data_IF_411291941346
#
_entry.id   IF_411291941346
#
_cell.length_a   1.000
_cell.length_b   1.000
_cell.length_c   1.000
_cell.angle_alpha   90.00
_cell.angle_beta   90.00
_cell.angle_gamma   90.00
#
_symmetry.space_group_name_H-M   'P 1'
#
loop_
_entity.id
_entity.type
_entity.pdbx_description
1 polymer ?
#
# COMPACT_ATOMS: atom_id res chain seq x y z
N UNK A 1 -12.36 -33.48 14.08
CA UNK A 1 -13.29 -32.61 14.87
C UNK A 1 -13.73 -31.59 14.94
N UNK A 2 -14.82 -30.98 14.51
CA UNK A 2 -15.45 -29.24 14.06
C UNK A 2 -14.84 -28.51 15.73
N UNK A 3 -14.38 -28.02 15.66
CA UNK A 3 -14.10 -27.23 16.39
C UNK A 3 -14.79 -25.57 16.71
N UNK A 4 -16.29 -26.13 15.84
CA UNK A 4 -17.62 -25.10 15.75
C UNK A 4 -18.56 -25.33 17.08
N UNK A 5 -18.18 -26.24 17.20
CA UNK A 5 -19.55 -26.67 18.17
C UNK A 5 -19.37 -26.23 19.94
N UNK A 6 -18.10 -26.28 19.54
CA UNK A 6 -18.24 -25.86 21.38
C UNK A 6 -17.95 -24.40 21.94
N UNK A 7 -18.74 -23.78 21.27
CA UNK A 7 -19.30 -22.13 21.28
C UNK A 7 -20.45 -22.44 22.29
N UNK A 8 -19.91 -22.38 23.63
CA UNK A 8 -21.27 -21.90 24.65
C UNK A 8 -22.41 -21.10 24.62
N UNK A 9 -23.72 -21.04 24.36
CA UNK A 9 -24.37 -20.01 23.88
C UNK A 9 -24.64 -19.09 24.73
N UNK A 10 -24.62 -19.65 26.06
CA UNK A 10 -24.74 -18.69 27.27
C UNK A 10 -23.62 -17.57 27.38
N UNK A 11 -22.48 -17.83 27.10
CA UNK A 11 -21.46 -17.11 26.75
C UNK A 11 -21.26 -15.87 25.75
N UNK A 12 -21.73 -16.09 24.60
CA UNK A 12 -21.87 -15.33 23.71
C UNK A 12 -23.31 -14.56 23.60
N UNK A 13 -23.76 -14.95 25.04
CA UNK A 13 -25.15 -14.12 25.13
C UNK A 13 -25.36 -13.43 26.17
N UNK A 14 -24.04 -13.48 27.29
CA UNK A 14 -23.63 -12.38 27.77
C UNK A 14 -22.48 -11.65 27.39
N UNK A 15 -21.71 -11.73 26.08
CA UNK A 15 -20.62 -11.28 25.62
C UNK A 15 -21.78 -10.15 24.74
N UNK A 16 -22.57 -10.54 23.96
CA UNK A 16 -23.67 -9.50 23.46
C UNK A 16 -24.28 -8.48 24.32
N UNK A 17 -24.50 -8.89 25.55
CA UNK A 17 -24.83 -7.74 26.60
C UNK A 17 -23.72 -6.90 26.82
N UNK A 18 -22.43 -6.59 26.48
CA UNK A 18 -20.85 -6.31 27.28
C UNK A 18 -20.80 -6.23 28.19
N UNK A 19 -20.84 -8.01 28.70
CA UNK A 19 -20.17 -8.51 29.95
C UNK A 19 -19.05 -9.81 29.72
N UNK A 20 -17.85 -8.95 29.57
CA UNK A 20 -16.93 -9.33 29.67
C UNK A 20 -16.30 -10.34 30.71
N UNK A 21 -17.06 -10.13 31.68
CA UNK A 21 -16.30 -11.09 32.66
C UNK A 21 -16.33 -12.22 32.69
N UNK A 22 -17.52 -12.99 31.59
CA UNK A 22 -17.66 -14.39 31.20
C UNK A 22 -16.10 -14.85 30.58
N UNK A 23 -15.51 -13.78 30.12
CA UNK A 23 -14.03 -14.32 29.52
C UNK A 23 -13.25 -14.34 30.64
N UNK A 24 -12.99 -13.84 31.67
CA UNK A 24 -11.97 -13.72 32.55
C UNK A 24 -11.84 -15.55 33.20
N UNK A 25 -10.55 -16.59 32.93
CA UNK A 25 -10.17 -17.33 33.30
C UNK A 25 -10.52 -18.54 32.31
N UNK A 26 -11.18 -17.78 31.16
CA UNK A 26 -10.76 -18.74 30.15
C UNK A 26 -9.66 -18.59 29.20
N UNK A 27 -8.95 -19.54 28.57
CA UNK A 27 -7.38 -19.73 27.82
C UNK A 27 -8.04 -18.50 26.71
N UNK A 28 -6.79 -18.05 26.69
CA UNK A 28 -6.60 -16.75 25.84
C UNK A 28 -7.22 -17.20 24.52
N UNK A 29 -6.88 -18.91 23.52
CA UNK A 29 -7.19 -19.15 22.36
C UNK A 29 -8.82 -18.66 22.29
N UNK A 30 -9.47 -19.24 23.57
CA UNK A 30 -11.27 -19.47 23.51
C UNK A 30 -11.24 -18.15 23.92
N UNK A 31 -10.87 -16.92 24.28
CA UNK A 31 -11.45 -15.73 24.54
C UNK A 31 -11.31 -15.24 23.09
N UNK A 32 -10.15 -15.52 22.25
CA UNK A 32 -9.98 -14.92 20.88
C UNK A 32 -11.18 -15.26 19.98
N UNK A 33 -11.15 -16.98 20.10
CA UNK A 33 -12.19 -17.50 19.12
C UNK A 33 -13.96 -16.97 19.46
N UNK A 34 -14.25 -16.49 20.85
CA UNK A 34 -15.58 -15.44 21.61
C UNK A 34 -15.29 -14.33 20.73
N UNK A 35 -14.33 -13.60 20.66
CA UNK A 35 -14.15 -11.78 20.12
C UNK A 35 -14.22 -12.20 18.76
N UNK A 36 -14.13 -13.57 17.96
CA UNK A 36 -13.80 -13.04 16.39
C UNK A 36 -15.43 -14.00 16.03
N UNK A 37 -16.20 -14.84 16.55
CA UNK A 37 -17.39 -15.14 16.46
C UNK A 37 -18.23 -13.81 17.03
N UNK A 38 -18.59 -12.82 17.67
CA UNK A 38 -18.95 -11.59 17.83
C UNK A 38 -18.43 -10.97 16.45
N UNK A 39 -17.64 -10.73 15.87
CA UNK A 39 -17.16 -9.98 14.99
C UNK A 39 -18.01 -10.14 13.53
N UNK A 40 -18.02 -11.76 13.35
CA UNK A 40 -18.41 -11.93 12.45
C UNK A 40 -20.14 -12.22 12.68
N UNK A 41 -20.93 -12.05 13.31
CA UNK A 41 -22.15 -12.23 13.79
C UNK A 41 -22.59 -10.10 13.61
N UNK A 42 -21.59 -9.41 14.61
CA UNK A 42 -21.52 -7.78 13.65
C UNK A 42 -21.11 -7.73 12.21
N UNK A 43 -21.61 -8.58 11.00
CA UNK A 43 -21.38 -8.53 10.34
C UNK A 43 -19.66 -7.69 9.46
N UNK A 44 -18.66 -8.22 10.03
CA UNK A 44 -17.39 -7.71 9.54
C UNK A 44 -17.24 -6.33 10.16
N UNK A 45 -17.38 -6.01 11.26
CA UNK A 45 -17.65 -4.28 11.10
C UNK A 45 -15.53 -3.90 10.93
N UNK A 46 -15.13 -3.94 9.81
CA UNK A 46 -14.59 -2.86 9.06
C UNK A 46 -14.13 -1.36 10.11
N UNK A 47 -13.41 -1.07 10.65
CA UNK A 47 -13.29 0.45 11.84
C UNK A 47 -12.99 0.94 10.14
N UNK A 48 -13.76 1.56 9.26
CA UNK A 48 -13.36 2.70 8.29
C UNK A 48 -11.97 2.99 8.09
N UNK A 49 -11.24 2.65 7.80
CA UNK A 49 -10.06 3.55 8.16
C UNK A 49 -9.69 4.64 7.45
N UNK A 50 -9.11 5.29 8.59
CA UNK A 50 -8.66 7.16 8.90
C UNK A 50 -8.18 7.62 7.64
N UNK A 51 -7.52 6.85 6.95
CA UNK A 51 -6.31 7.53 5.99
C UNK A 51 -7.63 7.01 4.65
N UNK A 52 -8.03 8.21 3.90
CA UNK A 52 -8.67 8.04 2.79
C UNK A 52 -7.77 8.21 2.05
N UNK A 53 -7.89 7.27 0.51
CA UNK A 53 -7.54 7.21 -0.55
C UNK A 53 -6.59 8.46 -1.45
N UNK A 54 -7.49 9.40 -1.23
CA UNK A 54 -7.13 10.50 -1.78
C UNK A 54 -5.69 11.08 -1.11
N UNK A 55 -5.73 11.07 0.10
CA UNK A 55 -5.24 11.58 0.97
C UNK A 55 -3.48 10.93 1.00
N UNK A 56 -3.89 9.48 0.68
CA UNK A 56 -2.58 8.95 0.51
C UNK A 56 -2.00 9.06 -0.61
N UNK A 57 -2.84 8.73 -2.32
CA UNK A 57 -2.18 9.61 -3.47
C UNK A 57 -1.60 10.74 -2.85
N UNK A 58 -2.48 11.69 -2.36
CA UNK A 58 -1.63 12.92 -2.32
C UNK A 58 -0.06 13.20 -1.74
N UNK A 59 -0.21 12.48 -0.77
CA UNK A 59 1.27 12.35 -0.19
C UNK A 59 2.23 11.57 -1.03
N UNK A 60 1.58 10.20 -1.62
CA UNK A 60 2.52 9.54 -2.29
C UNK A 60 3.44 10.52 -3.57
N UNK A 61 2.20 11.21 -4.39
CA UNK A 61 2.50 12.31 -5.41
C UNK A 61 3.69 13.26 -4.85
N UNK A 62 3.35 14.11 -3.83
CA UNK A 62 3.94 14.64 -3.20
C UNK A 62 5.70 14.22 -2.93
N UNK A 63 5.39 13.03 -2.13
CA UNK A 63 6.56 12.34 -1.80
C UNK A 63 7.78 11.78 -3.01
N UNK A 64 6.76 11.93 -3.91
CA UNK A 64 7.32 11.63 -5.75
C UNK A 64 8.05 13.01 -6.20
N UNK A 65 6.97 13.77 -6.08
CA UNK A 65 7.93 15.09 -6.76
C UNK A 65 9.04 15.71 -5.95
N UNK A 66 9.11 15.57 -4.21
CA UNK A 66 10.13 15.63 -3.41
C UNK A 66 11.53 14.98 -3.34
N UNK A 67 11.05 13.58 -3.92
CA UNK A 67 12.41 13.13 -3.95
C UNK A 67 13.45 13.06 -5.07
N UNK A 68 13.70 14.59 -5.48
CA UNK A 68 14.92 14.50 -6.49
C UNK A 68 15.07 13.81 -8.02
N UNK A 69 13.60 13.13 -7.99
CA UNK A 69 13.13 12.43 -9.01
C UNK A 69 13.15 13.30 -10.52
N UNK A 70 12.56 14.13 -10.01
CA UNK A 70 12.43 15.35 -11.29
C UNK A 70 13.77 16.14 -11.51
N UNK A 71 14.56 16.39 -10.77
CA UNK A 71 15.67 17.17 -10.97
C UNK A 71 16.63 15.78 -11.73
N UNK A 72 16.50 14.71 -11.60
CA UNK A 72 17.45 13.48 -12.07
C UNK A 72 16.77 13.73 -13.40
N UNK A 73 15.79 13.58 -13.64
CA UNK A 73 15.28 12.93 -15.02
C UNK A 73 15.14 14.61 -15.93
N UNK A 74 15.32 15.47 -15.19
CA UNK A 74 15.83 17.23 -15.96
C UNK A 74 17.41 16.58 -16.46
N UNK A 75 18.05 16.50 -15.38
CA UNK A 75 19.47 16.33 -16.11
C UNK A 75 20.27 14.96 -16.83
N UNK A 76 19.13 14.22 -17.06
CA UNK A 76 18.88 12.55 -17.73
C UNK A 76 18.82 13.66 -19.31
N UNK A 77 17.79 14.03 -19.31
CA UNK A 77 17.38 15.03 -20.54
C UNK A 77 18.57 16.12 -21.21
N UNK A 78 18.77 17.07 -20.53
CA UNK A 78 19.91 17.52 -21.10
C UNK A 78 21.21 16.56 -21.23
N UNK A 79 21.77 15.59 -20.99
CA UNK A 79 22.93 14.47 -21.33
C UNK A 79 22.37 13.89 -22.51
N UNK A 80 21.38 13.65 -22.25
CA UNK A 80 20.84 12.78 -24.06
C UNK A 80 20.61 13.93 -25.12
N UNK A 81 20.47 15.33 -24.84
CA UNK A 81 20.14 16.22 -25.77
C UNK A 81 21.69 16.76 -26.50
N UNK A 82 22.88 16.94 -25.37
CA UNK A 82 24.07 17.15 -25.29
C UNK A 82 24.79 15.69 -26.89
N UNK A 83 24.54 14.62 -26.34
CA UNK A 83 24.84 13.48 -26.65
C UNK A 83 24.40 13.51 -28.16
N UNK A 84 22.95 13.56 -28.33
CA UNK A 84 22.57 13.80 -29.56
C UNK A 84 22.94 14.69 -30.65
N UNK A 85 23.22 16.00 -30.17
CA UNK A 85 23.72 16.86 -31.22
C UNK A 85 25.37 16.92 -31.33
N UNK A 86 26.17 16.26 -30.45
CA UNK A 86 27.26 15.31 -30.89
C UNK A 86 27.29 14.48 -31.94
N UNK A 87 26.39 13.38 -32.27
CA UNK A 87 25.80 12.56 -32.72
C UNK A 87 25.93 13.37 -34.25
N UNK A 88 25.12 14.25 -33.98
CA UNK A 88 24.31 14.77 -35.13
C UNK A 88 26.04 15.58 -36.10
N UNK A 89 26.58 16.34 -35.12
CA UNK A 89 28.19 16.90 -35.98
C UNK A 89 29.01 15.83 -36.16
N UNK A 90 28.90 14.88 -35.88
CA UNK A 90 29.69 14.08 -35.96
C UNK A 90 29.17 13.33 -37.32
N UNK A 91 28.25 13.38 -37.70
CA UNK A 91 27.49 12.36 -38.64
C UNK A 91 27.29 13.60 -40.12
N UNK A 92 27.01 14.94 -40.03
CA UNK A 92 27.49 15.89 -40.71
C UNK A 92 28.76 16.27 -41.01
N UNK A 93 29.53 15.81 -40.27
CA UNK A 93 31.49 15.81 -40.35
C UNK A 93 31.26 14.27 -41.29
N UNK A 94 31.09 13.61 -41.28
CA UNK A 94 31.31 12.09 -41.84
C UNK A 94 30.48 12.33 -43.53
N UNK A 95 29.09 12.89 -43.34
CA UNK A 95 28.66 12.95 -44.89
C UNK A 95 29.52 14.17 -45.34
N UNK A 96 29.86 14.88 -44.93
CA UNK A 96 30.97 16.47 -45.96
C UNK A 96 32.01 15.51 -46.61
N UNK A 97 32.63 14.61 -45.57
CA UNK A 97 34.40 13.96 -45.87
C UNK A 97 33.85 13.02 -47.19
N UNK A 98 32.59 12.23 -47.06
CA UNK A 98 31.93 11.38 -47.96
C UNK A 98 31.78 11.62 -49.26
N UNK A 99 30.77 13.02 -49.23
CA UNK A 99 30.37 13.76 -50.71
C UNK A 99 31.45 14.91 -51.40
N UNK A 100 32.13 15.32 -50.33
CA UNK A 100 32.98 15.64 -50.82
C UNK A 100 33.19 17.63 -51.36
N UNK A 101 32.08 17.85 -50.21
CA UNK A 101 32.31 19.38 -50.73
C UNK A 101 32.34 20.23 -49.57
#
# INVERSE_FOLDING_TARGET
MNLTNIVKQGVMDELRKGNTEVLKGLPPVLAMQYGLALQHEAGNYIEKSKVNDKELNEAMINRLQDSGVKERLIKEMETEKKAHADKLAIAKQITKEVTGE
#
